data_IF_979239203399
#
_entry.id   IF_979239203399
#
_cell.length_a   1.000
_cell.length_b   1.000
_cell.length_c   1.000
_cell.angle_alpha   90.00
_cell.angle_beta   90.00
_cell.angle_gamma   90.00
#
_symmetry.space_group_name_H-M   'P 1'
#
loop_
_entity.id
_entity.type
_entity.pdbx_description
1 polymer ?
#
# COMPACT_ATOMS: atom_id res chain seq x y z
N UNK A 1 -20.84 -23.25 7.88
CA UNK A 1 -20.00 -23.21 7.25
C UNK A 1 -20.10 -23.14 5.72
N UNK A 2 -21.42 -24.30 5.32
CA UNK A 2 -21.27 -25.15 3.81
C UNK A 2 -22.09 -23.80 3.09
N UNK A 3 -22.94 -22.87 4.02
CA UNK A 3 -24.03 -21.97 3.20
C UNK A 3 -23.22 -21.08 2.98
N UNK A 4 -22.26 -20.26 3.34
CA UNK A 4 -21.44 -19.08 3.45
C UNK A 4 -20.85 -19.25 2.20
N UNK A 5 -19.97 -20.46 2.16
CA UNK A 5 -19.47 -20.57 0.75
C UNK A 5 -20.36 -20.82 -0.52
N UNK A 6 -21.23 -21.34 -0.36
CA UNK A 6 -22.26 -21.22 -1.08
C UNK A 6 -22.40 -19.76 -1.48
N UNK A 7 -22.64 -19.37 -0.95
CA UNK A 7 -23.17 -17.76 -1.33
C UNK A 7 -21.94 -16.77 -1.52
N UNK A 8 -20.66 -17.38 -1.10
CA UNK A 8 -19.68 -16.69 -1.64
C UNK A 8 -19.44 -16.94 -3.31
N UNK A 9 -19.37 -18.66 -3.34
CA UNK A 9 -19.42 -19.05 -4.50
C UNK A 9 -20.84 -18.08 -5.85
N UNK A 10 -21.68 -18.02 -5.12
CA UNK A 10 -22.96 -17.16 -6.23
C UNK A 10 -22.22 -15.80 -6.25
N UNK A 11 -21.90 -15.10 -5.21
CA UNK A 11 -21.49 -13.82 -5.38
C UNK A 11 -20.39 -13.61 -6.28
N UNK A 12 -19.47 -14.44 -6.27
CA UNK A 12 -18.30 -14.71 -7.21
C UNK A 12 -18.32 -14.98 -7.97
N UNK A 13 -19.59 -15.97 -8.56
CA UNK A 13 -19.90 -16.07 -9.97
C UNK A 13 -20.76 -15.13 -10.83
N UNK A 14 -21.89 -14.39 -10.04
CA UNK A 14 -22.60 -13.09 -9.94
C UNK A 14 -21.34 -12.43 -10.32
N UNK A 15 -20.75 -11.59 -10.04
CA UNK A 15 -19.95 -10.70 -10.63
C UNK A 15 -19.08 -11.04 -11.69
N UNK A 16 -18.43 -12.43 -11.94
CA UNK A 16 -18.23 -12.48 -12.60
C UNK A 16 -18.81 -12.49 -13.96
N UNK A 17 -19.92 -12.08 -13.94
CA UNK A 17 -20.97 -12.16 -15.50
C UNK A 17 -20.88 -10.59 -15.26
N UNK A 18 -20.92 -9.68 -15.07
CA UNK A 18 -21.34 -8.66 -14.66
C UNK A 18 -20.53 -7.39 -15.74
N UNK A 19 -21.07 -6.96 -16.22
CA UNK A 19 -20.27 -6.19 -17.24
C UNK A 19 -19.51 -5.03 -16.86
N UNK A 20 -20.35 -4.42 -15.73
CA UNK A 20 -19.90 -3.59 -15.04
C UNK A 20 -18.56 -4.50 -14.32
N UNK A 21 -18.25 -5.53 -13.29
CA UNK A 21 -16.86 -5.75 -13.08
C UNK A 21 -15.69 -5.75 -13.94
N UNK A 22 -16.46 -5.97 -15.40
CA UNK A 22 -15.09 -6.07 -16.29
C UNK A 22 -14.62 -4.57 -16.95
N UNK A 23 -15.21 -4.02 -16.72
CA UNK A 23 -15.53 -2.29 -17.16
C UNK A 23 -14.48 -1.84 -16.41
N UNK A 24 -14.70 -2.42 -15.15
CA UNK A 24 -14.20 -1.97 -13.60
C UNK A 24 -12.26 -2.45 -13.89
N UNK A 25 -12.40 -3.55 -13.89
CA UNK A 25 -11.45 -3.95 -14.43
C UNK A 25 -10.23 -3.80 -15.17
N UNK A 26 -10.92 -3.65 -16.32
CA UNK A 26 -10.44 -3.12 -17.62
C UNK A 26 -9.75 -1.55 -17.45
N UNK A 27 -10.56 -0.81 -17.05
CA UNK A 27 -9.97 0.63 -16.31
C UNK A 27 -8.76 0.67 -15.36
N UNK A 28 -8.91 -0.05 -14.60
CA UNK A 28 -7.89 -0.49 -13.74
C UNK A 28 -6.12 -0.67 -14.40
N UNK A 29 -6.21 -1.85 -15.70
CA UNK A 29 -5.42 -2.27 -16.11
C UNK A 29 -4.48 -1.61 -17.11
N UNK A 30 -5.66 -0.47 -17.38
CA UNK A 30 -5.07 0.66 -18.49
C UNK A 30 -4.31 1.64 -17.12
N UNK A 31 -5.33 1.70 -16.57
CA UNK A 31 -4.58 2.92 -15.12
C UNK A 31 -3.03 2.31 -14.81
N UNK A 32 -3.12 1.24 -14.26
CA UNK A 32 -1.57 0.50 -14.09
C UNK A 32 -0.80 0.62 -15.42
N UNK A 33 -1.05 0.39 -16.87
CA UNK A 33 0.07 0.82 -17.77
C UNK A 33 0.41 1.88 -18.20
N UNK A 34 -0.39 2.64 -17.84
CA UNK A 34 0.24 4.50 -17.77
C UNK A 34 1.14 4.67 -16.93
N UNK A 35 1.14 3.90 -15.35
CA UNK A 35 2.28 4.12 -14.46
C UNK A 35 3.36 3.59 -14.53
N UNK A 36 2.84 1.88 -15.23
CA UNK A 36 4.04 0.73 -16.10
C UNK A 36 4.70 1.86 -16.69
N UNK A 37 4.07 2.56 -17.55
CA UNK A 37 4.79 3.36 -18.64
C UNK A 37 5.73 4.81 -18.87
N UNK A 38 4.56 5.55 -17.63
CA UNK A 38 5.69 6.41 -16.71
C UNK A 38 6.93 6.36 -15.97
N UNK A 39 7.06 4.88 -15.39
CA UNK A 39 7.78 4.06 -14.82
C UNK A 39 9.44 3.65 -15.61
N UNK A 40 9.01 3.49 -16.99
CA UNK A 40 9.54 2.95 -18.01
C UNK A 40 10.34 4.71 -18.62
N UNK A 41 9.00 5.46 -18.32
CA UNK A 41 10.14 6.34 -19.05
C UNK A 41 11.04 7.14 -18.29
N UNK A 42 10.75 7.29 -17.09
CA UNK A 42 11.85 7.76 -15.78
C UNK A 42 12.68 7.28 -15.94
N UNK A 43 12.89 5.28 -16.77
CA UNK A 43 14.22 4.84 -16.37
C UNK A 43 14.93 5.43 -17.55
N UNK A 44 14.38 5.80 -18.65
CA UNK A 44 15.03 6.36 -19.74
C UNK A 44 15.22 7.37 -20.11
N UNK A 45 14.01 8.49 -19.91
CA UNK A 45 14.15 9.76 -20.29
C UNK A 45 14.85 10.81 -19.10
N UNK A 46 15.37 10.01 -17.75
CA UNK A 46 15.83 10.28 -16.45
C UNK A 46 14.34 11.09 -15.01
N UNK A 47 14.61 11.57 -14.14
CA UNK A 47 13.19 12.20 -12.93
C UNK A 47 12.96 13.26 -13.74
N UNK A 48 12.88 13.38 -14.97
CA UNK A 48 12.19 15.25 -14.69
C UNK A 48 10.58 14.80 -15.43
N UNK A 49 10.51 13.91 -16.06
CA UNK A 49 9.30 12.96 -15.88
C UNK A 49 8.29 12.80 -14.60
N UNK A 50 8.89 13.10 -13.37
CA UNK A 50 8.03 13.03 -12.00
C UNK A 50 7.96 14.80 -11.60
N UNK A 51 8.17 15.79 -12.79
CA UNK A 51 7.99 17.20 -12.40
C UNK A 51 9.38 17.30 -11.20
N UNK A 52 10.33 16.91 -11.53
CA UNK A 52 11.21 17.50 -10.52
C UNK A 52 11.80 18.66 -11.33
N UNK A 53 11.50 19.60 -9.83
CA UNK A 53 12.08 21.46 -10.42
C UNK A 53 13.22 21.19 -9.07
N UNK A 54 13.92 21.72 -9.62
CA UNK A 54 15.48 22.51 -8.69
C UNK A 54 14.48 23.55 -7.50
N UNK A 55 13.78 23.75 -7.77
CA UNK A 55 12.64 24.93 -7.13
C UNK A 55 11.64 24.58 -6.10
N UNK A 56 11.18 23.10 -6.42
CA UNK A 56 10.11 22.62 -5.58
C UNK A 56 10.86 20.86 -5.46
N UNK A 57 11.67 20.52 -4.77
CA UNK A 57 12.38 19.21 -4.93
C UNK A 57 11.18 18.17 -4.42
N UNK A 58 10.49 18.43 -3.37
CA UNK A 58 9.53 17.74 -2.84
C UNK A 58 8.23 17.91 -3.31
N UNK A 59 7.61 17.96 -4.81
CA UNK A 59 6.43 17.51 -5.76
C UNK A 59 5.85 16.55 -5.03
N UNK A 60 5.08 16.34 -6.66
CA UNK A 60 4.05 15.42 -6.35
C UNK A 60 3.98 14.17 -5.75
N UNK A 61 5.07 13.62 -6.36
CA UNK A 61 5.23 11.96 -5.64
C UNK A 61 5.79 11.95 -3.85
N UNK A 62 6.13 12.91 -3.75
CA UNK A 62 6.75 13.11 -1.78
C UNK A 62 4.96 13.08 -1.42
N UNK A 63 4.09 14.10 -1.78
CA UNK A 63 2.57 14.38 -1.17
C UNK A 63 1.88 13.17 -1.79
N UNK A 64 2.13 12.49 -2.94
CA UNK A 64 1.46 11.15 -2.69
C UNK A 64 1.95 10.09 -1.36
N UNK A 65 3.46 9.98 -1.45
CA UNK A 65 3.72 8.87 -0.31
C UNK A 65 3.31 9.35 0.87
N UNK A 66 2.99 10.87 1.50
CA UNK A 66 2.65 11.05 2.53
C UNK A 66 1.10 11.09 3.00
N UNK A 67 0.29 11.08 1.73
CA UNK A 67 -0.88 10.61 1.19
C UNK A 67 -1.21 9.43 2.14
N UNK A 68 -0.44 8.10 1.20
CA UNK A 68 -0.77 6.60 1.50
C UNK A 68 -0.17 6.40 2.41
N UNK A 69 1.36 6.77 3.28
CA UNK A 69 1.60 6.28 4.56
C UNK A 69 0.39 6.97 5.40
N UNK A 70 -0.08 7.91 5.69
CA UNK A 70 -0.71 8.45 6.47
C UNK A 70 -2.76 7.85 6.54
N UNK A 71 -2.63 7.48 5.17
CA UNK A 71 -3.84 6.69 5.02
C UNK A 71 -4.02 5.48 5.80
N UNK A 72 -2.35 4.33 5.66
CA UNK A 72 -2.31 3.58 6.32
C UNK A 72 -2.47 3.34 7.56
N UNK A 73 -1.82 4.04 8.39
CA UNK A 73 -1.70 4.83 9.61
C UNK A 73 -3.23 4.71 10.12
N UNK A 74 -4.20 5.32 9.48
CA UNK A 74 -5.45 5.85 9.79
C UNK A 74 -6.07 4.37 9.55
N UNK A 75 -5.99 4.15 8.49
CA UNK A 75 -6.66 2.73 8.27
C UNK A 75 -6.37 1.21 9.45
N UNK A 76 -5.20 1.21 9.73
CA UNK A 76 -4.76 0.48 10.78
C UNK A 76 -5.24 0.90 12.11
N UNK A 77 -5.29 2.31 12.47
CA UNK A 77 -5.84 2.87 14.28
C UNK A 77 -7.91 2.00 13.92
N UNK A 78 -8.41 2.41 12.44
CA UNK A 78 -9.40 2.22 12.84
C UNK A 78 -9.58 0.91 12.87
N UNK A 79 -8.99 -0.06 12.22
CA UNK A 79 -9.09 -2.01 12.38
C UNK A 79 -8.59 -2.15 13.61
N UNK A 80 -7.61 -1.43 14.39
CA UNK A 80 -7.13 -1.97 15.83
C UNK A 80 -8.16 -1.58 16.52
N UNK A 81 -9.85 -1.26 16.43
CA UNK A 81 -10.48 -0.87 17.37
C UNK A 81 -11.13 -2.10 17.77
N UNK A 82 -11.89 -2.73 16.35
CA UNK A 82 -12.50 -4.08 16.67
C UNK A 82 -11.83 -4.85 17.26
N UNK A 83 -10.36 -5.26 16.90
CA UNK A 83 -9.50 -5.99 17.82
C UNK A 83 -8.97 -6.19 19.38
N UNK A 84 -8.78 -4.75 19.19
CA UNK A 84 -7.79 -4.37 20.49
C UNK A 84 -9.16 -4.01 21.51
N UNK A 85 -9.81 -2.69 21.57
CA UNK A 85 -10.74 -2.30 22.42
C UNK A 85 -12.07 -3.31 22.23
N UNK A 86 -12.24 -4.38 21.48
CA UNK A 86 -13.45 -5.00 21.96
C UNK A 86 -14.52 -4.27 21.34
N UNK A 87 -14.57 -3.29 20.32
CA UNK A 87 -15.55 -2.95 19.89
C UNK A 87 -16.20 -3.75 18.68
N UNK A 88 -17.56 -4.54 19.24
CA UNK A 88 -17.41 -5.43 18.35
C UNK A 88 -18.43 -5.05 16.90
N UNK A 89 -18.65 -3.78 16.70
CA UNK A 89 -18.99 -2.97 15.74
C UNK A 89 -18.19 -2.92 14.42
N UNK A 90 -17.03 -2.86 15.06
CA UNK A 90 -15.75 -2.64 13.39
C UNK A 90 -14.40 -3.79 13.69
N UNK A 91 -15.07 -5.23 14.36
CA UNK A 91 -14.96 -6.49 14.09
C UNK A 91 -14.83 -6.75 12.49
N UNK A 92 -16.47 -6.87 11.87
CA UNK A 92 -16.38 -7.33 10.80
C UNK A 92 -15.57 -6.27 9.26
N UNK A 93 -14.91 -4.80 9.91
CA UNK A 93 -13.95 -4.01 9.16
C UNK A 93 -13.05 -4.19 9.18
N UNK A 94 -12.24 -4.94 10.46
CA UNK A 94 -10.73 -5.08 10.70
C UNK A 94 -10.36 -6.13 9.88
N UNK A 95 -10.60 -6.91 8.92
CA UNK A 95 -9.98 -7.76 7.96
C UNK A 95 -9.61 -6.87 7.11
N UNK A 96 -10.87 -6.87 6.24
CA UNK A 96 -10.13 -5.53 5.24
C UNK A 96 -9.97 -4.48 5.33
N UNK A 97 -9.61 -3.91 6.23
CA UNK A 97 -8.82 -2.48 6.70
C UNK A 97 -7.57 -2.96 7.06
N UNK A 98 -7.05 -3.92 7.53
CA UNK A 98 -6.02 -4.25 7.38
C UNK A 98 -5.01 -5.04 6.32
N UNK A 99 -5.80 -5.38 5.29
CA UNK A 99 -5.63 -5.43 3.90
C UNK A 99 -5.58 -4.43 3.59
N UNK A 100 -6.25 -2.93 3.23
CA UNK A 100 -6.14 -2.07 2.58
C UNK A 100 -5.18 -1.48 3.24
N UNK A 101 -4.64 -1.31 4.31
CA UNK A 101 -3.42 -0.73 5.19
C UNK A 101 -2.13 -1.16 4.98
N UNK A 102 -1.98 -2.72 4.73
CA UNK A 102 -0.90 -3.25 3.92
C UNK A 102 -0.29 -2.56 2.51
N UNK A 103 -1.85 -3.03 1.50
CA UNK A 103 -1.79 -2.00 0.25
C UNK A 103 -1.04 -0.52 0.17
N UNK A 104 -1.21 0.15 1.02
CA UNK A 104 -1.64 1.43 0.92
C UNK A 104 0.14 1.82 1.28
N UNK A 105 0.60 1.19 2.13
CA UNK A 105 1.87 1.90 2.74
C UNK A 105 2.93 1.20 1.75
N UNK A 106 2.45 0.19 1.22
CA UNK A 106 3.67 -0.55 -0.02
C UNK A 106 3.68 0.50 -0.89
N UNK A 107 2.42 0.69 -1.71
CA UNK A 107 2.88 1.95 -2.71
C UNK A 107 3.04 3.32 -2.06
N UNK A 108 2.80 3.75 -1.10
CA UNK A 108 3.15 4.87 -0.57
C UNK A 108 4.94 4.29 -0.29
N UNK A 109 5.33 3.59 0.08
CA UNK A 109 7.21 3.09 0.57
C UNK A 109 7.60 3.14 -1.39
N UNK A 110 7.02 2.47 -2.02
CA UNK A 110 7.31 2.60 -3.68
C UNK A 110 7.54 3.67 -4.04
N UNK A 111 6.14 5.20 -3.54
CA UNK A 111 6.84 6.11 -4.13
C UNK A 111 7.49 6.85 -3.74
N UNK A 112 8.40 6.79 -3.08
CA UNK A 112 9.50 7.59 -2.30
C UNK A 112 10.67 7.00 -3.22
N UNK A 113 10.70 5.28 -3.09
CA UNK A 113 11.67 4.94 -3.46
C UNK A 113 12.25 5.23 -4.86
N UNK A 114 10.65 5.60 -5.69
CA UNK A 114 10.74 6.02 -7.10
C UNK A 114 11.32 7.45 -7.30
N UNK A 115 11.25 7.99 -6.23
CA UNK A 115 11.57 9.35 -6.11
C UNK A 115 13.09 9.74 -5.72
N UNK A 116 13.90 9.25 -5.49
CA UNK A 116 15.20 8.65 -5.35
C UNK A 116 15.78 7.75 -6.99
N UNK A 117 16.98 8.90 -7.00
CA UNK A 117 17.39 8.75 -8.55
C UNK A 117 17.96 7.54 -8.59
N UNK A 118 18.50 6.51 -7.51
CA UNK A 118 18.82 5.37 -7.15
C UNK A 118 18.38 4.51 -6.37
N UNK A 119 17.01 4.24 -6.68
CA UNK A 119 16.64 3.00 -6.07
C UNK A 119 17.17 2.00 -5.30
N UNK A 120 17.72 1.05 -5.70
CA UNK A 120 18.57 0.10 -5.89
C UNK A 120 19.78 0.35 -4.85
N UNK A 121 20.46 1.68 -4.21
CA UNK A 121 21.18 1.86 -3.60
C UNK A 121 20.81 2.27 -1.94
N UNK A 122 19.89 2.97 -2.17
CA UNK A 122 18.95 3.60 -0.84
C UNK A 122 19.30 2.83 0.30
N UNK A 123 18.42 1.58 0.24
CA UNK A 123 18.11 0.38 1.39
C UNK A 123 19.48 0.04 1.72
N UNK A 124 20.13 -0.03 0.78
CA UNK A 124 21.94 -0.50 1.20
C UNK A 124 22.50 0.24 1.92
N UNK A 125 22.55 1.34 1.27
CA UNK A 125 23.51 2.63 2.08
C UNK A 125 22.61 3.23 3.28
N UNK A 126 21.33 2.44 3.30
CA UNK A 126 20.75 3.06 5.06
C UNK A 126 21.27 1.96 6.16
N UNK A 127 21.39 1.09 5.86
CA UNK A 127 21.62 0.00 6.48
C UNK A 127 23.11 -0.29 6.44
N UNK A 128 23.96 0.22 5.50
CA UNK A 128 25.49 -0.04 6.45
C UNK A 128 25.63 1.41 7.00
N UNK A 129 25.61 2.91 6.44
CA UNK A 129 26.18 3.70 6.61
C UNK A 129 24.72 4.54 7.59
N UNK A 130 24.36 3.89 8.71
CA UNK A 130 23.26 5.09 9.23
C UNK A 130 23.38 6.25 10.10
N UNK A 131 22.69 7.45 9.40
CA UNK A 131 22.53 8.67 9.81
C UNK A 131 21.41 8.94 10.95
N UNK A 132 21.85 8.39 12.00
CA UNK A 132 20.90 8.56 13.23
C UNK A 132 19.99 10.00 13.55
N UNK A 133 20.52 11.46 12.88
CA UNK A 133 20.15 12.25 13.06
C UNK A 133 19.09 13.05 12.26
N UNK A 134 19.34 12.02 10.75
CA UNK A 134 18.86 12.38 9.58
C UNK A 134 16.90 11.44 9.92
N UNK A 135 16.45 12.69 9.52
CA UNK A 135 14.55 12.49 9.65
C UNK A 135 14.25 11.02 8.62
N UNK A 136 14.84 11.36 7.66
CA UNK A 136 14.84 10.30 6.83
C UNK A 136 14.70 9.14 6.57
N UNK A 137 16.02 8.92 7.64
CA UNK A 137 16.77 7.72 8.18
C UNK A 137 15.29 6.87 8.79
N UNK A 138 15.17 7.93 10.11
CA UNK A 138 14.25 7.20 10.49
C UNK A 138 12.49 6.82 9.95
N UNK A 139 12.63 7.36 9.14
CA UNK A 139 11.27 7.60 8.17
C UNK A 139 11.61 5.91 7.37
N UNK A 140 12.56 5.89 6.96
CA UNK A 140 13.05 4.63 6.08
C UNK A 140 13.41 3.25 6.89
N UNK A 141 13.73 3.55 8.07
CA UNK A 141 14.10 2.17 9.32
C UNK A 141 12.48 2.01 9.80
N UNK A 142 11.33 2.39 10.05
CA UNK A 142 10.43 2.60 11.16
C UNK A 142 9.32 2.03 9.95
N UNK A 143 9.23 2.28 9.10
CA UNK A 143 8.34 1.55 8.31
C UNK A 143 8.33 0.19 7.77
N UNK A 144 9.56 -0.71 7.26
CA UNK A 144 9.72 -1.73 7.18
C UNK A 144 8.87 -2.61 8.59
N UNK A 145 9.27 -2.73 9.78
CA UNK A 145 9.12 -3.19 10.88
C UNK A 145 7.26 -2.97 10.93
N UNK A 146 6.51 -2.10 10.84
CA UNK A 146 5.41 -1.23 11.08
C UNK A 146 4.48 -2.39 9.42
N UNK A 147 5.56 -2.79 8.34
CA UNK A 147 5.10 -3.13 7.15
C UNK A 147 4.72 -5.04 7.70
N UNK A 148 5.97 -5.30 8.38
CA UNK A 148 5.86 -6.92 9.07
C UNK A 148 4.38 -6.59 10.00
N UNK A 149 4.40 -5.71 11.10
CA UNK A 149 3.33 -6.09 11.87
C UNK A 149 1.87 -5.98 11.57
N UNK A 150 1.86 -5.01 9.99
CA UNK A 150 0.53 -5.24 9.52
C UNK A 150 0.26 -6.41 8.99
N UNK A 151 1.07 -6.98 7.84
CA UNK A 151 1.23 -8.55 7.16
C UNK A 151 1.21 -10.04 8.20
N UNK A 152 1.88 -9.62 9.41
CA UNK A 152 1.13 -10.59 10.48
C UNK A 152 0.20 -10.39 11.61
N UNK A 153 -0.71 -9.22 11.50
CA UNK A 153 -1.81 -8.78 12.12
C UNK A 153 -3.10 -9.42 10.87
N UNK A 154 -2.33 -9.27 9.62
CA UNK A 154 -3.63 -9.50 8.92
C UNK A 154 -3.60 -11.11 8.33
N UNK A 155 -2.45 -11.95 8.71
CA UNK A 155 -2.16 -13.34 8.32
C UNK A 155 -2.62 -14.08 9.76
N UNK A 156 -2.97 -13.48 10.57
CA UNK A 156 -3.24 -14.15 11.85
C UNK A 156 -5.08 -13.89 11.90
N UNK A 157 -5.04 -12.70 11.06
CA UNK A 157 -6.96 -12.56 10.69
C UNK A 157 -7.60 -13.31 9.82
N UNK A 158 -6.47 -13.78 8.92
CA UNK A 158 -6.69 -14.44 7.59
C UNK A 158 -6.82 -16.17 7.84
N UNK A 159 -5.74 -16.47 8.95
CA UNK A 159 -5.97 -17.97 9.85
C UNK A 159 -7.52 -18.11 10.50
N UNK A 160 -7.84 -16.94 10.81
CA UNK A 160 -8.86 -17.33 11.79
C UNK A 160 -10.76 -17.58 11.06
N UNK A 161 -10.34 -17.13 9.65
CA UNK A 161 -11.34 -16.94 8.90
C UNK A 161 -11.65 -18.52 8.32
N UNK A 162 -10.20 -19.21 8.33
CA UNK A 162 -9.83 -20.59 7.78
C UNK A 162 -10.83 -21.79 8.62
N UNK A 163 -10.61 -21.45 10.23
CA UNK A 163 -11.37 -22.71 10.99
C UNK A 163 -13.10 -22.12 11.46
#
# INVERSE_FOLDING_TARGET
MRRIKKDLDLFINGAERSPALFVWISILVVLIGVGAHALLMSLIHSLEVFEFSLKIPWGTMVSNYVFLVGSSTGLCIVSSLGLVFGLKRYEPIAKRGFFMALITIIFGMASIMLHLGHPERSPIYSALTPNLRSAMWWMGTVYPPYIASLAVCFWLLARQGLA
#
